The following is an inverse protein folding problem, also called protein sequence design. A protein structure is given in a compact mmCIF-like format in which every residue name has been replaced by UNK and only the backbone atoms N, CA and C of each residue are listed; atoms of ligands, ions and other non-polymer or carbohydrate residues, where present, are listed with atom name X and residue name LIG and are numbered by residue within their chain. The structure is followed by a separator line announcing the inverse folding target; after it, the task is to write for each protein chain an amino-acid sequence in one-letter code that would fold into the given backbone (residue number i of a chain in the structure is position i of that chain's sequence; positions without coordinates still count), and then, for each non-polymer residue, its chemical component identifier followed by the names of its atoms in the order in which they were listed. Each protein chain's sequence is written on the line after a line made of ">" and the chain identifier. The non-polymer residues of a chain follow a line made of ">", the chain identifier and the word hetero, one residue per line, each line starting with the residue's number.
data_IF_062147930375
#
_entry.id   IF_062147930375
#
_cell.length_a   1.000
_cell.length_b   1.000
_cell.length_c   1.000
_cell.angle_alpha   90.00
_cell.angle_beta   90.00
_cell.angle_gamma   90.00
#
_symmetry.space_group_name_H-M   'P 1'
#
loop_
_entity.id
_entity.type
_entity.pdbx_description
1 polymer ?
#
# COMPACT_ATOMS: atom_id res chain seq x y z
N UNK A 1 73.58 -9.40 -2.60
CA UNK A 1 72.47 -10.00 -3.34
C UNK A 1 72.25 -11.10 -2.20
N UNK A 2 72.13 -10.60 -0.67
CA UNK A 2 71.62 -11.84 0.35
C UNK A 2 70.67 -11.30 1.31
N UNK A 3 70.86 -10.08 1.10
CA UNK A 3 70.01 -9.21 2.47
C UNK A 3 68.06 -9.01 1.99
N UNK A 4 68.21 -8.89 0.19
CA UNK A 4 66.48 -8.52 -0.15
C UNK A 4 65.89 -10.09 0.01
N UNK A 5 66.55 -11.25 0.15
CA UNK A 5 65.41 -12.36 -0.28
C UNK A 5 64.85 -13.00 1.53
N UNK A 6 65.53 -11.83 2.92
CA UNK A 6 64.98 -12.41 4.04
C UNK A 6 63.70 -11.54 3.96
N UNK A 7 63.35 -9.87 3.21
CA UNK A 7 62.01 -9.24 3.79
C UNK A 7 61.18 -10.11 2.96
N UNK A 8 60.98 -10.31 1.92
CA UNK A 8 60.27 -10.85 1.38
C UNK A 8 59.78 -12.12 1.83
N UNK A 9 60.13 -13.10 2.58
CA UNK A 9 59.55 -14.18 3.21
C UNK A 9 59.18 -13.54 4.77
N UNK A 10 59.05 -13.08 5.62
CA UNK A 10 58.49 -12.56 6.74
C UNK A 10 57.77 -11.25 5.94
N UNK A 11 56.82 -10.60 5.09
CA UNK A 11 55.89 -10.32 4.55
C UNK A 11 54.65 -11.24 4.16
N UNK A 12 55.00 -12.71 3.90
CA UNK A 12 54.85 -13.63 3.42
C UNK A 12 53.80 -14.66 4.61
N UNK A 13 54.44 -14.40 5.06
CA UNK A 13 53.78 -15.40 6.81
C UNK A 13 53.00 -14.44 7.58
N UNK A 14 52.84 -13.11 7.47
CA UNK A 14 51.96 -12.07 8.00
C UNK A 14 50.65 -11.97 7.50
N UNK A 15 50.53 -12.32 6.05
CA UNK A 15 49.70 -11.95 5.50
C UNK A 15 48.61 -13.26 5.10
N UNK A 16 49.30 -14.74 5.60
CA UNK A 16 48.41 -16.06 5.74
C UNK A 16 47.57 -15.79 6.95
N UNK A 17 48.38 -15.10 8.57
CA UNK A 17 47.59 -14.96 9.64
C UNK A 17 46.67 -14.66 9.62
N UNK A 18 46.84 -13.03 8.64
CA UNK A 18 45.57 -12.06 8.82
C UNK A 18 44.16 -12.99 7.91
N UNK A 19 44.88 -13.02 6.90
CA UNK A 19 43.39 -13.94 5.92
C UNK A 19 43.10 -15.01 6.92
N UNK A 20 43.57 -15.75 7.54
CA UNK A 20 43.04 -16.97 8.23
C UNK A 20 41.71 -16.39 9.45
N UNK A 21 42.96 -15.60 10.48
CA UNK A 21 41.51 -15.03 11.15
C UNK A 21 40.77 -14.08 10.56
N UNK A 22 40.87 -13.46 9.35
CA UNK A 22 39.48 -12.87 8.57
C UNK A 22 38.22 -13.80 8.07
N UNK A 23 39.13 -15.16 7.87
CA UNK A 23 38.03 -16.65 7.49
C UNK A 23 37.31 -17.05 8.76
N UNK A 24 37.97 -17.43 10.18
CA UNK A 24 37.74 -17.50 11.07
C UNK A 24 36.34 -16.89 11.84
N UNK A 25 36.83 -15.47 11.72
CA UNK A 25 35.72 -14.44 12.02
C UNK A 25 34.57 -14.62 11.49
N UNK A 26 34.33 -14.89 9.64
CA UNK A 26 33.47 -14.97 8.79
C UNK A 26 32.89 -16.10 9.33
N UNK A 27 33.12 -17.26 9.44
CA UNK A 27 32.58 -18.39 9.89
C UNK A 27 32.19 -18.76 10.78
N UNK A 28 32.57 -17.92 12.18
CA UNK A 28 31.92 -17.58 13.39
C UNK A 28 30.41 -16.72 13.29
N UNK A 29 30.89 -15.83 12.56
CA UNK A 29 29.40 -14.87 12.34
C UNK A 29 28.59 -15.23 11.54
N UNK A 30 28.76 -16.34 10.09
CA UNK A 30 27.62 -17.44 9.86
C UNK A 30 27.25 -18.33 10.42
N UNK A 31 28.03 -19.38 11.18
CA UNK A 31 27.69 -19.90 12.68
C UNK A 31 26.48 -19.34 13.17
N UNK A 32 26.53 -17.80 13.81
CA UNK A 32 25.65 -17.14 14.53
C UNK A 32 24.42 -16.75 13.80
N UNK A 33 24.67 -16.26 12.97
CA UNK A 33 23.36 -15.90 11.40
C UNK A 33 22.42 -17.45 11.83
N UNK A 34 23.18 -18.38 11.38
CA UNK A 34 22.36 -19.79 10.76
C UNK A 34 21.75 -20.25 12.48
N UNK A 35 23.04 -20.03 13.86
CA UNK A 35 22.11 -20.48 15.27
C UNK A 35 20.91 -19.36 15.53
N UNK A 36 20.79 -18.15 14.67
CA UNK A 36 19.64 -17.22 15.50
C UNK A 36 18.84 -17.49 14.03
N UNK A 37 18.78 -17.72 13.24
CA UNK A 37 17.95 -18.21 12.23
C UNK A 37 17.16 -19.26 12.64
N UNK A 38 17.77 -20.74 13.24
CA UNK A 38 17.19 -22.23 13.69
C UNK A 38 16.53 -21.37 14.89
N UNK A 39 16.94 -20.50 15.90
CA UNK A 39 16.47 -20.41 17.10
C UNK A 39 15.09 -19.12 16.95
N UNK A 40 15.00 -18.68 15.69
CA UNK A 40 13.71 -17.92 15.08
C UNK A 40 12.46 -18.71 14.64
N UNK A 41 13.25 -20.08 14.18
CA UNK A 41 12.34 -20.76 13.64
C UNK A 41 11.76 -21.96 14.66
N UNK A 42 12.00 -21.88 16.02
CA UNK A 42 11.55 -22.93 16.94
C UNK A 42 10.44 -21.73 17.83
N UNK A 43 10.10 -21.01 17.43
CA UNK A 43 9.20 -20.02 18.39
C UNK A 43 7.77 -19.90 17.64
N UNK A 44 7.50 -21.08 18.38
CA UNK A 44 5.80 -21.52 17.80
C UNK A 44 5.26 -21.02 16.67
N UNK A 45 4.77 -22.18 16.17
CA UNK A 45 3.72 -22.17 14.98
C UNK A 45 2.20 -21.73 16.19
N UNK A 46 2.04 -20.79 16.03
CA UNK A 46 0.72 -20.43 16.61
C UNK A 46 -0.29 -20.45 15.12
N UNK A 47 -1.45 -21.11 16.05
CA UNK A 47 -2.57 -21.96 14.85
C UNK A 47 -2.67 -20.39 14.44
N UNK A 48 -2.71 -20.30 12.64
CA UNK A 48 -2.71 -18.96 12.18
C UNK A 48 -4.26 -19.14 12.34
N UNK A 49 -5.07 -20.11 12.30
CA UNK A 49 -6.33 -20.36 11.77
C UNK A 49 -7.66 -19.83 13.16
N UNK A 50 -6.83 -19.40 14.30
CA UNK A 50 -7.18 -18.79 15.50
C UNK A 50 -7.43 -17.30 15.29
N UNK A 51 -6.43 -16.70 14.57
CA UNK A 51 -6.74 -15.54 13.62
C UNK A 51 -7.86 -15.22 13.02
N UNK A 52 -8.43 -15.83 12.03
CA UNK A 52 -9.47 -16.07 10.91
C UNK A 52 -10.55 -16.20 10.90
N UNK A 53 -11.43 -15.08 10.74
CA UNK A 53 -12.81 -15.04 10.62
C UNK A 53 -13.11 -16.14 10.24
N UNK A 54 -14.41 -17.00 10.41
CA UNK A 54 -15.22 -18.35 10.03
C UNK A 54 -15.79 -17.43 8.91
N UNK A 55 -15.86 -18.39 7.67
CA UNK A 55 -16.57 -18.41 6.61
C UNK A 55 -15.83 -17.36 5.32
N UNK A 56 -15.09 -17.53 5.48
CA UNK A 56 -13.88 -16.61 4.27
C UNK A 56 -14.02 -16.95 3.11
N UNK A 57 -14.25 -16.29 2.00
CA UNK A 57 -13.94 -16.70 0.74
C UNK A 57 -12.97 -17.24 0.23
N UNK A 58 -12.12 -18.35 0.22
CA UNK A 58 -10.31 -18.85 0.33
C UNK A 58 -10.51 -18.73 -1.43
N UNK A 59 -11.21 -18.77 -2.52
CA UNK A 59 -10.77 -19.26 -3.76
C UNK A 59 -10.61 -17.43 -4.56
N UNK A 60 -10.06 -16.73 -3.66
CA UNK A 60 -9.86 -14.98 -3.63
C UNK A 60 -8.27 -15.17 -4.58
N UNK A 61 -7.29 -15.94 -3.92
CA UNK A 61 -6.03 -16.09 -4.13
C UNK A 61 -5.80 -16.54 -5.89
N UNK A 62 -6.50 -17.62 -6.14
CA UNK A 62 -6.30 -17.78 -7.44
C UNK A 62 -7.32 -16.93 -8.30
N UNK A 63 -8.02 -16.60 -8.21
CA UNK A 63 -9.21 -15.88 -9.16
C UNK A 63 -8.48 -14.40 -9.34
N UNK A 64 -7.80 -13.94 -8.23
CA UNK A 64 -7.04 -12.79 -8.33
C UNK A 64 -5.42 -13.09 -9.12
N UNK A 65 -4.66 -14.34 -8.86
CA UNK A 65 -3.79 -14.64 -9.89
C UNK A 65 -4.40 -15.07 -11.19
N UNK A 66 -5.58 -15.28 -11.76
CA UNK A 66 -6.19 -15.45 -12.82
C UNK A 66 -6.02 -14.22 -13.11
N UNK A 67 -6.58 -13.34 -12.89
CA UNK A 67 -6.73 -11.65 -13.57
C UNK A 67 -5.27 -11.47 -14.02
N UNK A 68 -4.39 -11.49 -12.67
CA UNK A 68 -2.38 -10.79 -12.79
C UNK A 68 -2.19 -11.91 -13.78
N UNK A 69 -2.36 -12.93 -14.14
CA UNK A 69 -1.62 -13.33 -15.55
C UNK A 69 -0.69 -13.98 -14.57
N UNK A 70 -0.37 -14.46 -13.32
CA UNK A 70 0.31 -15.09 -12.45
C UNK A 70 0.24 -16.38 -13.13
N UNK A 71 1.00 -17.50 -12.40
CA UNK A 71 0.72 -18.91 -12.42
C UNK A 71 -0.18 -19.69 -11.25
N UNK A 72 -1.08 -20.52 -11.43
CA UNK A 72 -2.25 -20.79 -10.28
C UNK A 72 -1.75 -21.74 -9.81
N UNK A 73 -2.13 -21.62 -8.23
CA UNK A 73 -1.76 -22.95 -7.38
C UNK A 73 -2.66 -24.27 -7.71
N UNK A 74 -3.68 -23.75 -7.65
CA UNK A 74 -4.61 -24.81 -8.19
C UNK A 74 -4.63 -25.44 -9.18
N UNK A 75 -5.71 -26.85 -9.70
CA UNK A 75 -5.83 -27.15 -10.63
C UNK A 75 -7.45 -26.42 -11.60
N UNK A 76 -8.40 -26.02 -10.71
CA UNK A 76 -9.43 -25.40 -10.87
C UNK A 76 -9.41 -24.43 -12.13
N UNK A 77 -8.68 -23.51 -12.57
CA UNK A 77 -8.49 -22.86 -13.24
C UNK A 77 -7.52 -22.83 -14.31
N UNK A 78 -6.49 -23.76 -13.93
CA UNK A 78 -5.37 -24.21 -14.76
C UNK A 78 -5.60 -24.62 -16.82
N UNK A 79 -6.45 -25.31 -16.25
CA UNK A 79 -7.76 -25.68 -18.07
C UNK A 79 -7.24 -24.16 -19.03
N UNK A 80 -8.13 -23.25 -18.26
CA UNK A 80 -8.15 -22.03 -19.02
C UNK A 80 -6.71 -21.11 -19.12
N UNK A 81 -5.79 -21.47 -18.29
CA UNK A 81 -4.34 -21.25 -19.00
C UNK A 81 -4.21 -21.02 -20.53
N UNK A 82 -4.44 -22.12 -20.98
CA UNK A 82 -3.85 -22.71 -21.94
C UNK A 82 -4.62 -21.74 -23.29
N UNK A 83 -5.82 -21.13 -22.67
CA UNK A 83 -6.47 -20.14 -23.73
C UNK A 83 -5.82 -19.50 -24.78
N UNK A 84 -5.38 -19.35 -26.05
CA UNK A 84 -4.60 -18.37 -26.21
C UNK A 84 -5.00 -16.46 -25.86
N UNK A 85 -6.09 -16.20 -25.99
CA UNK A 85 -6.68 -15.00 -24.99
C UNK A 85 -5.94 -14.86 -23.92
N UNK A 86 -6.04 -15.60 -23.33
CA UNK A 86 -5.28 -15.82 -21.47
C UNK A 86 -3.56 -16.00 -21.62
N UNK A 87 -3.29 -16.80 -22.25
CA UNK A 87 -1.60 -16.65 -22.72
C UNK A 87 -1.42 -15.22 -23.25
N UNK A 88 -2.11 -14.61 -24.15
CA UNK A 88 -1.57 -13.31 -24.47
C UNK A 88 -1.81 -11.87 -23.46
N UNK A 89 -2.93 -11.93 -22.50
CA UNK A 89 -3.54 -11.72 -21.34
C UNK A 89 -2.38 -11.55 -20.43
N UNK A 90 -1.77 -12.79 -20.37
CA UNK A 90 -0.82 -13.28 -18.90
C UNK A 90 0.50 -12.61 -19.66
N UNK A 91 0.86 -12.61 -20.77
CA UNK A 91 2.27 -12.21 -21.16
C UNK A 91 2.49 -10.69 -20.82
N UNK A 92 1.13 -10.11 -21.45
CA UNK A 92 0.91 -8.55 -21.41
C UNK A 92 1.31 -7.98 -19.73
N UNK A 93 0.31 -8.47 -19.04
CA UNK A 93 0.09 -8.31 -17.51
C UNK A 93 2.20 -8.28 -16.88
N UNK A 94 2.42 -9.76 -17.12
CA UNK A 94 3.87 -10.12 -16.67
C UNK A 94 4.59 -9.07 -17.01
N UNK A 95 4.96 -8.86 -18.55
CA UNK A 95 5.62 -8.12 -19.01
C UNK A 95 5.22 -6.34 -18.41
N UNK A 96 4.83 -6.12 -18.11
CA UNK A 96 4.21 -4.66 -17.86
C UNK A 96 4.17 -4.54 -16.03
N UNK A 97 3.88 -5.83 -15.59
CA UNK A 97 4.59 -5.39 -13.88
C UNK A 97 6.01 -5.81 -13.54
N UNK A 98 6.50 -6.19 -14.77
CA UNK A 98 8.33 -6.52 -14.62
C UNK A 98 8.94 -5.11 -14.93
N UNK A 99 8.39 -4.28 -15.46
CA UNK A 99 9.08 -2.67 -15.85
C UNK A 99 8.53 -2.03 -14.71
N UNK A 100 6.88 -2.20 -13.84
CA UNK A 100 6.83 -1.17 -12.84
C UNK A 100 7.53 -1.70 -11.57
N UNK A 101 7.57 -2.68 -11.40
CA UNK A 101 8.79 -3.45 -10.44
C UNK A 101 10.05 -2.74 -10.68
N UNK A 102 10.84 -3.02 -12.01
CA UNK A 102 11.82 -2.29 -11.82
C UNK A 102 12.18 -0.95 -11.74
N UNK A 103 11.37 0.17 -12.63
CA UNK A 103 11.51 1.44 -12.44
C UNK A 103 11.00 2.39 -11.29
N UNK A 104 10.08 1.10 -9.86
CA UNK A 104 9.23 2.09 -9.52
C UNK A 104 9.23 1.50 -7.87
N UNK A 105 8.89 -0.11 -8.00
CA UNK A 105 8.15 -0.40 -6.92
C UNK A 105 9.28 -0.96 -6.17
N UNK A 106 10.49 -1.21 -6.68
CA UNK A 106 12.19 -1.88 -5.92
C UNK A 106 12.54 -0.35 -5.13
N UNK A 107 12.49 0.35 -5.87
CA UNK A 107 13.29 1.82 -5.18
C UNK A 107 12.28 2.24 -4.46
N UNK A 108 10.81 1.84 -4.19
CA UNK A 108 9.81 2.14 -3.31
C UNK A 108 10.18 1.67 -2.21
N UNK A 109 10.47 0.11 -2.31
CA UNK A 109 11.20 -0.65 -0.74
C UNK A 109 12.37 -0.27 -0.76
N UNK A 110 13.23 0.23 -1.02
CA UNK A 110 14.13 0.67 -0.74
C UNK A 110 14.41 1.84 0.13
N UNK A 111 13.43 2.46 -0.24
CA UNK A 111 13.07 3.74 0.20
C UNK A 111 12.01 3.08 2.04
N UNK A 112 11.57 2.16 1.84
CA UNK A 112 10.88 2.09 3.06
C UNK A 112 11.63 1.05 4.01
N UNK A 113 12.43 0.52 3.39
CA UNK A 113 13.55 -0.04 4.15
C UNK A 113 14.32 1.33 5.13
N UNK A 114 14.96 2.22 4.47
CA UNK A 114 15.55 3.25 4.95
C UNK A 114 14.61 4.33 4.98
N UNK A 115 13.80 5.04 5.01
CA UNK A 115 13.00 6.13 5.33
C UNK A 115 11.80 5.65 6.33
N UNK A 116 11.09 4.65 6.29
CA UNK A 116 9.90 4.52 7.02
C UNK A 116 10.36 3.34 8.06
N UNK A 117 11.28 2.73 7.96
CA UNK A 117 11.36 1.65 9.04
C UNK A 117 11.88 1.90 10.32
N UNK A 118 12.32 3.44 10.82
CA UNK A 118 12.29 4.02 12.17
C UNK A 118 10.29 4.02 12.97
N UNK A 119 9.63 4.18 11.95
CA UNK A 119 8.06 4.37 12.32
C UNK A 119 7.74 3.13 12.65
N UNK A 120 7.99 2.87 14.33
CA UNK A 120 7.87 1.58 14.89
C UNK A 120 6.44 0.74 14.33
N UNK A 121 6.01 0.35 13.33
CA UNK A 121 5.23 -0.58 12.58
C UNK A 121 4.94 -1.53 12.57
N UNK A 122 5.32 -2.58 13.81
CA UNK A 122 5.11 -3.76 13.46
C UNK A 122 3.73 -4.68 13.37
N UNK A 123 2.80 -3.44 14.59
CA UNK A 123 1.37 -3.55 14.70
C UNK A 123 0.65 -2.95 14.56
N UNK A 124 0.77 -1.74 14.21
CA UNK A 124 0.03 -0.65 13.83
C UNK A 124 -1.14 -0.27 12.17
N UNK A 125 -2.14 0.44 12.61
CA UNK A 125 -2.62 0.33 11.61
C UNK A 125 -2.27 1.61 10.40
N UNK A 126 -2.13 1.01 9.21
CA UNK A 126 -2.05 2.64 8.11
C UNK A 126 -3.59 2.77 7.96
N UNK A 127 -3.71 3.64 7.93
CA UNK A 127 -4.94 4.84 7.14
C UNK A 127 -4.63 5.50 6.37
N UNK A 128 -5.44 5.24 4.52
CA UNK A 128 -5.46 5.30 3.80
C UNK A 128 -6.79 5.95 3.31
N UNK A 129 -6.73 7.39 3.50
CA UNK A 129 -8.08 8.07 2.60
C UNK A 129 -8.36 8.25 1.40
N UNK A 130 -9.23 8.61 0.48
CA UNK A 130 -9.57 8.65 -1.00
C UNK A 130 -8.11 7.70 -1.50
N UNK A 131 -8.21 6.58 -1.46
CA UNK A 131 -6.99 5.07 -1.81
C UNK A 131 -7.77 4.28 -2.93
N UNK A 132 -8.71 5.05 -3.03
CA UNK A 132 -8.90 3.94 -4.58
C UNK A 132 -8.67 1.99 -4.18
N UNK A 133 -7.95 1.78 -5.31
CA UNK A 133 -7.91 0.45 -5.14
C UNK A 133 -6.48 0.23 -4.87
N UNK A 134 -5.70 1.44 -4.09
CA UNK A 134 -4.22 1.45 -4.69
C UNK A 134 -3.68 0.78 -3.61
N UNK A 135 -3.96 -0.50 -3.11
CA UNK A 135 -2.35 -1.67 -2.60
C UNK A 135 -1.30 -1.84 -3.07
N UNK A 136 -1.41 -1.62 -4.43
CA UNK A 136 0.21 -1.37 -5.18
C UNK A 136 1.10 -0.58 -4.34
N UNK A 137 1.04 0.71 -4.20
CA UNK A 137 1.72 1.30 -3.59
C UNK A 137 1.74 1.63 -2.06
N UNK A 138 0.52 1.04 -1.35
CA UNK A 138 0.87 1.05 0.21
C UNK A 138 1.08 -0.28 0.77
N UNK A 139 1.42 -1.41 -0.01
CA UNK A 139 1.53 -2.66 0.36
C UNK A 139 3.48 -2.65 0.41
N UNK A 140 3.75 -1.36 -0.81
CA UNK A 140 5.44 -1.23 -1.27
C UNK A 140 5.90 -0.37 -0.74
N UNK A 141 5.41 0.81 0.29
CA UNK A 141 5.92 1.73 0.97
C UNK A 141 5.98 1.19 2.71
N UNK A 142 4.65 0.47 2.89
CA UNK A 142 3.93 0.36 4.18
C UNK A 142 4.13 -0.95 4.42
N UNK A 143 5.08 -1.91 4.20
CA UNK A 143 5.07 -3.82 3.94
C UNK A 143 5.12 -3.97 5.48
N UNK A 144 5.05 -3.63 6.35
CA UNK A 144 4.63 -4.00 7.92
C UNK A 144 3.57 -4.24 8.79
N UNK A 145 2.62 -3.82 8.05
CA UNK A 145 1.31 -3.19 8.76
C UNK A 145 0.75 -3.87 8.97
N UNK A 146 -0.15 -4.41 10.29
CA UNK A 146 -0.93 -5.07 10.47
C UNK A 146 -2.08 -5.25 10.02
N UNK A 147 -2.70 -3.84 9.89
CA UNK A 147 -4.31 -3.53 9.01
C UNK A 147 -3.67 -1.82 8.10
N UNK A 148 -4.71 -2.42 7.26
CA UNK A 148 -4.19 -1.39 6.54
C UNK A 148 -5.90 -1.00 6.40
N UNK A 149 -5.95 0.32 6.58
CA UNK A 149 -8.03 1.07 6.38
C UNK A 149 -7.64 1.79 4.88
N UNK A 150 -8.70 1.32 4.08
CA UNK A 150 -8.66 1.73 3.02
C UNK A 150 -10.22 2.45 2.90
N UNK A 151 -10.52 4.00 2.72
CA UNK A 151 -11.41 4.47 2.13
C UNK A 151 -11.56 5.28 0.85
N UNK A 152 -12.21 5.01 -0.05
CA UNK A 152 -12.82 5.34 -1.40
C UNK A 152 -13.89 5.41 -1.72
N UNK A 153 -13.84 6.15 -3.07
CA UNK A 153 -15.38 6.41 -3.64
C UNK A 153 -15.99 5.41 -4.30
N UNK A 154 -14.95 4.66 -5.06
CA UNK A 154 -14.97 3.22 -5.87
C UNK A 154 -15.75 2.22 -4.96
N UNK A 155 -16.42 1.85 -5.72
CA UNK A 155 -17.67 0.71 -5.19
C UNK A 155 -16.64 -0.53 -5.05
N UNK A 156 -16.65 -1.58 -3.88
CA UNK A 156 -16.10 -2.36 -3.75
C UNK A 156 -16.05 -3.57 -5.04
N UNK A 157 -17.24 -3.83 -5.55
CA UNK A 157 -17.62 -4.84 -6.24
C UNK A 157 -17.43 -6.23 -5.58
N UNK A 158 -17.04 -7.15 -6.15
CA UNK A 158 -16.42 -8.41 -5.52
C UNK A 158 -15.33 -9.49 -6.60
N UNK A 159 -14.89 -10.30 -5.97
CA UNK A 159 -14.53 -11.16 -7.07
C UNK A 159 -15.05 -12.06 -7.94
N UNK A 160 -14.53 -11.72 -9.23
CA UNK A 160 -15.15 -12.63 -10.04
C UNK A 160 -14.94 -14.34 -9.78
N UNK A 161 -15.93 -15.10 -9.59
CA UNK A 161 -15.76 -16.39 -9.46
C UNK A 161 -15.77 -17.09 -11.33
N UNK A 162 -14.45 -17.49 -11.85
CA UNK A 162 -14.43 -17.77 -12.98
C UNK A 162 -14.46 -19.67 -13.25
N UNK A 163 -15.37 -19.89 -13.59
CA UNK A 163 -15.63 -21.51 -14.02
C UNK A 163 -14.97 -21.94 -15.40
N UNK A 164 -13.88 -23.06 -15.63
CA UNK A 164 -13.85 -23.77 -16.57
C UNK A 164 -14.43 -24.09 -18.21
N UNK A 165 -16.12 -23.86 -17.22
CA UNK A 165 -16.59 -24.54 -18.08
C UNK A 165 -17.76 -23.55 -18.51
N UNK A 166 -17.62 -21.81 -18.15
CA UNK A 166 -18.11 -21.03 -18.83
C UNK A 166 -17.03 -19.98 -18.84
N UNK A 167 -16.62 -19.62 -20.72
CA UNK A 167 -15.62 -18.51 -20.89
C UNK A 167 -16.16 -17.55 -21.49
N UNK A 168 -17.54 -17.40 -21.56
CA UNK A 168 -18.40 -16.10 -21.91
C UNK A 168 -17.42 -15.14 -20.87
N UNK A 169 -17.46 -14.03 -21.95
CA UNK A 169 -17.45 -12.77 -21.38
C UNK A 169 -15.54 -12.61 -20.79
N UNK A 170 -15.30 -13.71 -20.36
CA UNK A 170 -13.84 -13.45 -19.83
C UNK A 170 -13.00 -12.45 -20.97
N UNK A 171 -12.93 -13.00 -21.84
CA UNK A 171 -12.24 -12.18 -22.55
C UNK A 171 -12.24 -10.87 -22.78
N UNK A 172 -13.02 -10.08 -22.79
CA UNK A 172 -13.62 -8.84 -22.73
C UNK A 172 -13.43 -8.28 -21.11
N UNK A 173 -13.67 -9.44 -19.76
CA UNK A 173 -13.15 -8.93 -19.33
C UNK A 173 -12.13 -9.18 -18.78
N UNK A 174 -10.88 -9.45 -19.58
CA UNK A 174 -9.49 -9.41 -18.94
C UNK A 174 -8.88 -8.13 -20.13
N UNK A 175 -9.41 -8.19 -21.18
CA UNK A 175 -9.24 -6.72 -21.71
C UNK A 175 -9.47 -5.53 -20.68
N UNK A 176 -10.72 -5.27 -20.47
CA UNK A 176 -10.79 -4.30 -19.25
C UNK A 176 -10.40 -3.99 -18.09
N UNK A 177 -9.27 -5.50 -17.62
CA UNK A 177 -8.50 -5.16 -16.18
C UNK A 177 -7.16 -4.51 -17.22
N UNK A 178 -6.96 -5.51 -18.27
CA UNK A 178 -5.23 -4.50 -18.82
C UNK A 178 -5.66 -2.52 -19.27
N UNK A 179 -6.93 -2.44 -19.41
CA UNK A 179 -7.10 -1.14 -20.02
C UNK A 179 -6.81 -0.37 -18.30
N UNK A 180 -7.66 -0.63 -17.33
CA UNK A 180 -7.90 -0.59 -16.16
C UNK A 180 -6.06 -0.09 -15.61
N UNK A 181 -5.50 -1.66 -15.33
CA UNK A 181 -4.15 -1.45 -14.74
C UNK A 181 -2.83 -0.60 -15.87
N UNK A 182 -3.19 -0.33 -16.93
CA UNK A 182 -2.61 0.58 -17.84
C UNK A 182 -2.47 1.58 -17.48
N UNK A 183 -3.15 2.31 -17.43
CA UNK A 183 -4.11 3.38 -16.87
C UNK A 183 -3.56 3.77 -15.33
N UNK A 184 -3.57 2.92 -14.37
CA UNK A 184 -2.78 2.94 -12.83
C UNK A 184 -1.32 3.13 -13.19
N UNK A 185 -0.48 2.48 -14.05
CA UNK A 185 0.31 2.22 -13.93
C UNK A 185 1.11 3.19 -15.09
N UNK A 186 0.44 4.19 -16.05
CA UNK A 186 1.44 5.09 -16.27
C UNK A 186 1.51 6.38 -15.88
N UNK A 187 0.24 6.34 -14.90
CA UNK A 187 -0.08 7.60 -14.10
C UNK A 187 0.24 7.53 -12.82
N UNK A 188 0.59 6.65 -11.91
CA UNK A 188 0.55 6.18 -10.83
C UNK A 188 -0.09 6.49 -10.01
N UNK A 189 -1.61 7.12 -10.11
CA UNK A 189 -2.82 7.37 -9.58
C UNK A 189 -3.84 6.96 -10.12
N UNK A 190 -4.95 7.27 -9.57
CA UNK A 190 -6.62 6.85 -10.39
C UNK A 190 -7.29 7.70 -10.75
N UNK A 191 -7.79 7.88 -12.16
CA UNK A 191 -8.27 8.98 -12.13
C UNK A 191 -9.54 8.58 -12.02
N UNK A 192 -10.66 8.81 -11.07
CA UNK A 192 -12.11 8.20 -10.92
C UNK A 192 -12.87 8.77 -11.85
N UNK A 193 -12.87 9.73 -12.38
CA UNK A 193 -14.00 9.76 -13.81
C UNK A 193 -13.92 8.99 -14.41
N UNK A 194 -12.37 8.49 -14.98
CA UNK A 194 -12.14 7.74 -16.03
C UNK A 194 -12.42 6.23 -15.53
N UNK A 195 -11.90 5.75 -14.08
CA UNK A 195 -12.01 4.18 -13.58
C UNK A 195 -13.42 4.32 -13.11
N UNK A 196 -14.69 5.31 -13.22
CA UNK A 196 -16.15 4.80 -12.92
C UNK A 196 -16.40 4.08 -14.25
N UNK A 197 -16.21 4.60 -15.84
CA UNK A 197 -16.59 3.88 -16.72
C UNK A 197 -15.41 2.50 -16.66
N UNK A 198 -15.11 1.78 -16.48
CA UNK A 198 -13.81 1.11 -16.46
C UNK A 198 -14.62 -0.15 -14.96
N UNK A 199 -14.84 0.10 -13.86
CA UNK A 199 -15.25 -0.18 -12.81
C UNK A 199 -16.85 -0.27 -12.36
N UNK A 200 -17.15 -0.94 -13.22
CA UNK A 200 -19.21 -0.73 -13.72
C UNK A 200 -19.07 -2.54 -13.95
N UNK A 201 -20.12 -2.80 -13.05
CA UNK A 201 -20.53 -4.37 -12.79
C UNK A 201 -20.37 -5.09 -13.95
N UNK A 202 -20.64 -4.82 -15.01
CA UNK A 202 -20.22 -5.15 -16.68
C UNK A 202 -19.03 -5.48 -17.12
N UNK A 203 -17.56 -4.61 -16.65
CA UNK A 203 -16.43 -4.58 -16.83
C UNK A 203 -15.61 -5.73 -15.73
N UNK A 204 -14.93 -4.54 -14.76
CA UNK A 204 -14.40 -4.77 -13.23
C UNK A 204 -14.94 -4.85 -12.65
N UNK A 205 -15.74 -5.54 -11.59
CA UNK A 205 -16.60 -5.17 -11.03
C UNK A 205 -16.40 -4.61 -9.76
N UNK A 206 -15.97 -3.33 -9.85
CA UNK A 206 -15.55 -2.38 -8.43
C UNK A 206 -13.84 -2.70 -7.70
N UNK A 207 -13.33 -2.49 -7.01
CA UNK A 207 -12.54 -1.74 -6.32
C UNK A 207 -11.60 -2.99 -5.69
N UNK A 208 -12.33 -4.46 -5.41
CA UNK A 208 -11.68 -5.49 -5.05
C UNK A 208 -10.80 -6.49 -5.96
N UNK A 209 -11.34 -6.83 -7.33
CA UNK A 209 -10.73 -7.67 -7.89
C UNK A 209 -9.05 -6.68 -8.50
N UNK A 210 -9.25 -5.54 -8.26
CA UNK A 210 -7.40 -4.78 -8.47
C UNK A 210 -6.91 -4.81 -7.37
N UNK A 211 -7.67 -4.79 -6.27
CA UNK A 211 -6.70 -4.69 -5.03
C UNK A 211 -6.03 -6.07 -4.72
N UNK A 212 -7.15 -6.79 -5.11
CA UNK A 212 -6.18 -8.38 -5.30
C UNK A 212 -5.20 -9.06 -6.34
N UNK A 213 -5.41 -7.93 -7.40
CA UNK A 213 -4.26 -8.39 -8.56
C UNK A 213 -3.33 -7.78 -8.24
N UNK A 214 -3.34 -6.60 -7.22
CA UNK A 214 -2.18 -5.49 -7.19
C UNK A 214 -1.42 -6.05 -5.85
N UNK A 215 -2.10 -6.94 -4.69
CA UNK A 215 -1.66 -7.88 -3.92
C UNK A 215 -0.40 -8.93 -4.65
N UNK A 216 -1.37 -10.16 -5.28
CA UNK A 216 -0.73 -11.09 -6.06
C UNK A 216 0.88 -10.67 -6.50
N UNK A 217 1.10 -9.56 -7.37
CA UNK A 217 1.54 -9.10 -8.48
C UNK A 217 2.81 -8.04 -7.13
N UNK A 218 2.62 -7.68 -5.57
CA UNK A 218 3.57 -7.53 -4.76
C UNK A 218 4.06 -8.70 -4.05
N UNK A 219 3.78 -9.65 -4.23
CA UNK A 219 4.70 -11.38 -3.70
C UNK A 219 3.81 -11.37 -2.45
N UNK A 220 2.60 -11.58 -2.39
CA UNK A 220 1.36 -11.97 -1.45
C UNK A 220 0.45 -13.08 -1.67
N UNK A 221 0.35 -13.36 -0.90
CA UNK A 221 -0.54 -14.86 -1.08
C UNK A 221 -2.10 -13.90 -0.28
N UNK A 222 -3.18 -14.32 -0.98
CA UNK A 222 -4.53 -14.19 -0.01
C UNK A 222 -5.07 -15.15 0.04
N UNK A 223 -5.20 -14.92 1.35
CA UNK A 223 -5.89 -15.50 2.70
C UNK A 223 -7.09 -15.77 2.52
N UNK A 224 -8.12 -14.91 2.65
CA UNK A 224 -9.53 -15.07 2.22
C UNK A 224 -9.97 -13.60 1.96
N UNK A 225 -11.04 -13.21 2.15
CA UNK A 225 -12.10 -11.99 1.56
C UNK A 225 -13.38 -12.88 2.80
N UNK A 226 -13.72 -11.57 3.53
CA UNK A 226 -15.11 -11.52 4.05
C UNK A 226 -15.75 -9.99 4.29
N UNK A 227 -17.03 -10.37 4.02
CA UNK A 227 -18.11 -9.57 3.70
C UNK A 227 -18.23 -9.21 5.74
N UNK A 228 -18.01 -7.77 6.07
CA UNK A 228 -18.46 -7.07 7.35
C UNK A 228 -19.12 -6.04 7.20
N UNK A 229 -19.77 -5.99 8.74
CA UNK A 229 -20.79 -4.87 8.91
C UNK A 229 -20.63 -4.01 9.88
N UNK A 230 -20.34 -2.20 9.70
CA UNK A 230 -19.82 -1.41 10.10
C UNK A 230 -21.29 -1.12 10.84
N UNK A 231 -21.67 -1.16 12.26
CA UNK A 231 -22.42 -0.88 12.67
C UNK A 231 -22.68 0.80 13.92
N UNK A 232 -23.59 1.12 13.94
CA UNK A 232 -23.92 2.28 14.41
C UNK A 232 -23.37 2.65 15.87
N UNK A 233 -22.57 1.50 16.23
CA UNK A 233 -21.57 1.79 17.71
C UNK A 233 -20.46 2.30 17.58
N UNK A 234 -19.98 1.76 15.80
CA UNK A 234 -18.71 2.07 15.76
C UNK A 234 -17.87 0.09 15.09
N UNK A 235 -18.43 -0.47 15.60
CA UNK A 235 -18.00 -2.04 16.03
C UNK A 235 -18.15 -2.31 14.30
N UNK A 236 -17.38 -3.49 14.00
CA UNK A 236 -17.41 -4.78 12.95
C UNK A 236 -17.18 -5.50 12.90
N UNK A 237 -18.49 -6.15 12.81
CA UNK A 237 -18.68 -7.87 12.54
C UNK A 237 -19.11 -8.93 11.39
N UNK A 238 -19.68 -9.84 11.57
CA UNK A 238 -20.16 -10.38 10.13
C UNK A 238 -21.79 -10.59 10.20
N UNK A 239 -22.21 -9.89 11.40
CA UNK A 239 -23.85 -9.84 11.27
C UNK A 239 -24.31 -8.52 10.20
N UNK A 240 -25.00 -8.92 9.62
CA UNK A 240 -25.61 -7.73 8.43
C UNK A 240 -26.94 -7.12 9.70
N UNK A 241 -27.44 -7.33 10.32
CA UNK A 241 -28.53 -6.92 11.27
C UNK A 241 -28.00 -6.01 12.11
N UNK A 242 -28.30 -4.74 12.54
CA UNK A 242 -28.38 -3.81 13.23
C UNK A 242 -29.69 -3.53 13.96
N UNK A 243 -30.00 -3.70 15.38
CA UNK A 243 -31.03 -3.33 16.18
C UNK A 243 -31.34 -2.03 16.37
N UNK A 244 -30.43 -0.94 15.89
CA UNK A 244 -30.05 0.51 15.14
C UNK A 244 -31.12 0.55 13.86
N UNK A 245 -31.92 1.80 14.02
CA UNK A 245 -32.65 2.06 12.87
C UNK A 245 -31.62 3.16 11.77
N UNK A 246 -30.20 2.53 12.28
CA UNK A 246 -28.91 3.66 11.03
C UNK A 246 -28.91 1.87 10.10
N UNK A 247 -28.78 2.77 8.70
CA UNK A 247 -28.25 1.31 8.13
C UNK A 247 -26.93 1.29 8.10
N UNK A 248 -26.52 -0.23 8.18
CA UNK A 248 -25.83 -0.74 8.06
C UNK A 248 -24.60 -0.59 7.24
N UNK A 249 -23.12 0.11 7.22
CA UNK A 249 -22.21 0.36 6.24
C UNK A 249 -21.57 -1.49 5.99
N UNK A 250 -21.91 -1.75 4.67
CA UNK A 250 -21.08 -2.98 4.15
C UNK A 250 -19.59 -2.77 4.31
N UNK A 251 -18.64 -3.49 4.46
CA UNK A 251 -16.95 -3.54 4.94
C UNK A 251 -16.50 -4.40 4.24
N UNK A 252 -15.44 -4.61 3.40
CA UNK A 252 -14.53 -6.31 2.79
C UNK A 252 -13.83 -5.85 3.70
N UNK A 253 -12.80 -7.11 4.16
CA UNK A 253 -11.53 -7.28 4.48
C UNK A 253 -10.79 -8.14 3.61
N UNK A 254 -10.02 -8.00 3.21
CA UNK A 254 -9.30 -9.12 2.47
C UNK A 254 -7.92 -9.71 3.60
N UNK A 255 -7.95 -10.57 4.17
CA UNK A 255 -6.55 -11.41 4.34
C UNK A 255 -5.45 -11.59 3.69
N UNK A 256 -4.29 -11.63 3.87
CA UNK A 256 -3.05 -12.25 3.33
C UNK A 256 -1.77 -12.34 4.05
N UNK A 257 -0.69 -12.68 3.46
CA UNK A 257 0.61 -12.61 3.84
C UNK A 257 1.44 -13.00 2.70
N UNK A 258 2.71 -11.98 3.11
CA UNK A 258 3.32 -11.74 2.34
C UNK A 258 4.64 -13.42 1.91
N UNK A 259 4.91 -13.72 0.73
CA UNK A 259 5.49 -15.00 0.42
C UNK A 259 6.59 -15.59 1.20
N UNK A 260 6.32 -16.44 2.26
CA UNK A 260 7.33 -17.02 2.75
C UNK A 260 7.55 -16.31 4.12
N UNK A 261 6.35 -15.62 4.57
CA UNK A 261 5.99 -14.88 5.91
C UNK A 261 4.49 -15.81 6.49
N UNK A 262 4.92 -15.74 7.94
CA UNK A 262 3.47 -16.05 8.40
C UNK A 262 2.74 -15.06 9.09
N UNK A 263 2.99 -13.93 8.98
CA UNK A 263 2.50 -12.89 9.58
C UNK A 263 1.36 -12.12 8.73
N UNK A 264 -0.01 -12.61 9.65
CA UNK A 264 -1.35 -12.14 8.28
C UNK A 264 -1.83 -10.71 8.66
N UNK A 265 -1.29 -10.12 7.48
CA UNK A 265 -2.25 -8.84 7.34
C UNK A 265 -3.34 -8.67 6.94
N UNK A 266 -4.52 -7.58 7.13
CA UNK A 266 -6.17 -7.25 6.67
C UNK A 266 -5.79 -5.93 6.40
N UNK A 267 -6.30 -5.87 5.01
CA UNK A 267 -6.99 -4.88 4.22
C UNK A 267 -8.61 -4.46 4.42
N UNK A 268 -8.78 -3.54 5.49
CA UNK A 268 -10.18 -3.77 5.22
C UNK A 268 -10.66 -2.25 4.46
N UNK A 269 -11.65 -2.54 3.35
CA UNK A 269 -11.53 -1.35 2.37
C UNK A 269 -13.61 -1.22 3.47
N UNK A 270 -13.32 0.07 3.01
CA UNK A 270 -14.67 0.67 2.92
C UNK A 270 -14.88 1.81 1.93
N UNK A 271 -16.14 1.73 1.26
CA UNK A 271 -16.76 2.58 0.44
C UNK A 271 -17.52 3.55 0.86
N UNK A 272 -16.99 5.04 0.83
CA UNK A 272 -17.96 6.02 1.96
C UNK A 272 -17.27 7.28 1.40
N UNK A 273 -18.25 8.29 1.61
CA UNK A 273 -17.94 9.88 1.45
C UNK A 273 -17.25 9.81 2.50
N UNK A 274 -15.77 11.04 2.49
CA UNK A 274 -15.43 11.34 3.25
C UNK A 274 -15.19 13.02 3.05
N UNK A 275 -16.40 13.71 1.90
CA UNK A 275 -16.89 14.84 2.34
C UNK A 275 -17.64 15.34 3.87
N UNK A 276 -17.77 16.59 4.09
CA UNK A 276 -18.40 16.92 4.89
C UNK A 276 -19.95 16.51 4.77
N UNK A 277 -20.47 17.12 3.60
CA UNK A 277 -22.06 17.32 3.33
C UNK A 277 -22.04 15.89 2.39
N UNK A 278 -23.31 15.21 1.96
CA UNK A 278 -23.69 14.24 1.30
C UNK A 278 -23.40 14.58 -0.11
N UNK A 279 -22.81 13.67 -1.00
CA UNK A 279 -22.29 13.22 -2.16
C UNK A 279 -22.77 11.90 -3.13
N UNK A 280 -23.16 11.80 -4.20
CA UNK A 280 -23.79 10.96 -5.09
C UNK A 280 -24.37 9.76 -4.25
N UNK A 281 -25.37 9.74 -3.67
CA UNK A 281 -26.34 9.10 -2.74
C UNK A 281 -25.69 8.42 -1.55
N UNK A 282 -24.44 9.18 -1.24
CA UNK A 282 -23.78 8.86 0.11
C UNK A 282 -23.87 9.94 1.40
N UNK A 283 -24.41 9.46 2.46
CA UNK A 283 -24.07 10.75 3.17
C UNK A 283 -22.54 11.01 3.52
N UNK A 284 -22.74 12.51 4.22
CA UNK A 284 -21.21 13.34 4.35
C UNK A 284 -20.46 12.67 5.91
N UNK A 285 -19.53 12.79 5.83
CA UNK A 285 -18.58 12.47 6.75
C UNK A 285 -19.27 13.03 8.12
N UNK A 286 -19.55 14.18 8.09
CA UNK A 286 -19.87 14.99 9.12
C UNK A 286 -21.25 14.15 9.75
N UNK A 287 -22.39 13.50 9.16
CA UNK A 287 -23.31 12.20 9.65
C UNK A 287 -22.90 11.08 9.73
N UNK A 288 -21.84 11.14 9.12
CA UNK A 288 -21.86 9.51 9.35
C UNK A 288 -20.65 8.76 10.73
N UNK A 289 -21.87 9.04 11.68
CA UNK A 289 -21.58 8.62 13.21
C UNK A 289 -21.15 7.13 12.91
N UNK A 290 -21.14 6.20 12.30
CA UNK A 290 -20.70 4.35 12.98
C UNK A 290 -19.32 5.03 11.98
N UNK A 291 -19.18 5.89 10.89
CA UNK A 291 -17.54 5.66 10.69
C UNK A 291 -16.65 6.44 11.78
N UNK A 292 -17.36 8.22 11.76
CA UNK A 292 -16.45 8.37 12.85
C UNK A 292 -15.89 7.67 13.86
N UNK A 293 -17.02 6.96 14.95
CA UNK A 293 -16.70 6.08 15.81
C UNK A 293 -15.87 4.64 15.18
N UNK A 294 -16.16 4.30 14.35
CA UNK A 294 -15.10 3.41 14.20
C UNK A 294 -13.45 3.99 13.90
N UNK A 295 -13.74 5.18 13.05
CA UNK A 295 -12.22 6.10 12.90
C UNK A 295 -11.36 6.05 14.05
N UNK A 296 -12.31 6.95 15.11
CA UNK A 296 -11.72 7.40 16.85
C UNK A 296 -11.24 6.20 17.52
N UNK A 297 -12.03 4.97 17.21
CA UNK A 297 -11.28 4.10 17.96
C UNK A 297 -10.16 3.11 17.46
N UNK A 298 -8.79 3.78 16.22
CA UNK A 298 -8.01 3.49 15.56
C UNK A 298 -6.91 4.23 16.31
N UNK A 299 -6.47 4.00 17.25
CA UNK A 299 -5.35 4.67 18.28
C UNK A 299 -4.25 4.39 17.43
N UNK A 300 -3.76 5.83 17.08
CA UNK A 300 -1.92 5.71 17.16
C UNK A 300 -1.80 5.28 15.90
N UNK A 301 -2.63 5.45 14.52
CA UNK A 301 -2.43 5.40 12.85
C UNK A 301 -1.06 6.02 12.39
N UNK A 302 -0.80 5.73 11.59
CA UNK A 302 -0.11 6.25 10.58
C UNK A 302 -1.41 6.39 9.23
N UNK A 303 -0.80 7.86 8.48
CA UNK A 303 -1.57 8.17 7.17
C UNK A 303 -0.65 8.24 6.07
N UNK A 304 -1.37 7.37 4.97
CA UNK A 304 -0.49 7.83 3.68
C UNK A 304 -1.69 8.58 2.66
N UNK A 305 -1.09 9.11 2.03
CA UNK A 305 -2.06 10.56 1.26
C UNK A 305 -1.16 10.47 -0.33
N UNK A 306 -2.31 10.27 -1.03
CA UNK A 306 -1.41 10.36 -2.53
C UNK A 306 -2.04 10.79 -3.92
N UNK A 307 -2.38 11.89 -4.43
CA UNK A 307 -3.36 12.23 -5.41
C UNK A 307 -4.34 12.78 -5.32
N UNK A 308 -4.31 13.01 -4.11
CA UNK A 308 -5.63 13.34 -3.32
C UNK A 308 -6.71 13.99 -4.41
N UNK A 309 -6.42 14.89 -5.42
CA UNK A 309 -7.04 15.80 -5.96
C UNK A 309 -7.18 17.22 -5.13
N UNK A 310 -6.50 18.09 -4.02
CA UNK A 310 -6.61 18.78 -2.93
C UNK A 310 -7.94 18.78 -2.53
N UNK A 311 -8.86 17.36 -2.60
CA UNK A 311 -9.51 17.48 -1.58
C UNK A 311 -9.94 18.05 -0.81
N UNK A 312 -8.65 17.85 0.72
CA UNK A 312 -8.83 18.55 2.17
C UNK A 312 -7.98 20.11 2.19
N UNK A 313 -7.64 20.32 0.72
CA UNK A 313 -7.68 21.77 1.01
C UNK A 313 -9.01 22.58 0.84
N UNK A 314 -10.32 22.20 0.37
CA UNK A 314 -11.49 22.64 0.82
C UNK A 314 -11.99 22.89 2.16
N UNK A 315 -12.70 23.31 2.50
CA UNK A 315 -13.87 23.56 3.85
C UNK A 315 -14.92 22.09 3.58
N UNK A 316 -15.30 21.68 2.56
CA UNK A 316 -15.97 20.60 2.50
C UNK A 316 -15.63 19.40 3.34
N UNK A 317 -14.00 19.50 3.15
CA UNK A 317 -13.20 18.35 3.66
C UNK A 317 -12.92 18.17 4.93
N UNK A 318 -13.29 19.54 5.86
CA UNK A 318 -12.36 19.62 6.84
C UNK A 318 -12.85 19.12 8.07
N UNK A 319 -13.55 18.03 8.48
CA UNK A 319 -13.74 16.90 9.47
C UNK A 319 -13.02 15.85 9.19
N UNK A 320 -12.70 15.61 7.88
CA UNK A 320 -11.49 14.60 7.74
C UNK A 320 -9.88 14.94 7.84
N UNK A 321 -10.14 16.15 7.38
CA UNK A 321 -8.50 17.00 7.69
C UNK A 321 -8.22 16.86 8.98
N UNK A 322 -9.41 17.42 10.02
CA UNK A 322 -8.97 17.69 11.00
C UNK A 322 -8.87 16.16 12.12
N UNK A 323 -9.54 15.24 11.98
CA UNK A 323 -9.67 13.89 12.27
C UNK A 323 -8.03 13.48 11.79
N UNK A 324 -7.48 13.22 10.78
CA UNK A 324 -6.10 12.94 10.59
C UNK A 324 -5.42 13.68 11.36
N UNK A 325 -5.19 15.23 11.22
CA UNK A 325 -4.37 16.11 11.95
C UNK A 325 -4.68 15.62 13.47
N UNK A 326 -5.69 15.64 13.91
CA UNK A 326 -5.34 15.60 15.41
C UNK A 326 -5.18 13.94 16.14
N UNK A 327 -5.21 12.79 15.27
CA UNK A 327 -5.08 11.48 15.62
C UNK A 327 -4.12 10.73 15.11
N UNK A 328 -3.34 11.10 14.02
CA UNK A 328 -2.43 10.22 13.19
C UNK A 328 -1.07 10.99 13.90
N UNK A 329 0.06 9.96 13.95
CA UNK A 329 1.37 9.86 14.65
C UNK A 329 2.12 10.50 13.38
N UNK A 330 2.05 9.58 12.51
CA UNK A 330 2.63 10.28 11.00
C UNK A 330 1.64 10.54 10.01
N UNK A 331 2.00 11.70 8.85
CA UNK A 331 1.25 11.57 8.27
C UNK A 331 2.51 11.61 6.81
N UNK A 332 2.63 10.78 6.03
CA UNK A 332 3.32 10.80 4.55
C UNK A 332 2.27 11.25 3.32
N UNK A 333 2.54 12.00 3.25
CA UNK A 333 1.49 12.75 1.59
C UNK A 333 2.72 13.34 1.04
N UNK A 334 1.88 14.09 -0.58
CA UNK A 334 2.32 14.52 -1.31
C UNK A 334 1.36 15.72 -1.20
N UNK A 335 1.57 17.12 -1.79
CA UNK A 335 1.36 18.12 -2.14
C UNK A 335 0.13 18.35 -2.05
N UNK A 336 -0.90 16.96 -2.29
CA UNK A 336 -2.53 17.07 -2.43
C UNK A 336 -3.04 16.79 -1.18
N UNK A 337 -2.52 16.04 -0.17
CA UNK A 337 -3.17 15.77 0.94
C UNK A 337 -3.70 17.29 1.58
N UNK A 338 -3.12 17.11 3.45
CA UNK A 338 -3.30 18.03 4.00
C UNK A 338 -2.48 19.73 3.71
N UNK A 339 -3.39 20.96 3.62
CA UNK A 339 -2.30 21.42 3.15
C UNK A 339 -1.10 21.94 4.41
N UNK A 340 0.04 22.61 3.82
CA UNK A 340 1.36 22.43 4.85
C UNK A 340 1.03 23.52 6.02
N UNK A 341 0.76 24.45 5.29
CA UNK A 341 0.01 25.60 6.71
C UNK A 341 -0.32 25.26 7.27
N UNK A 342 -1.38 24.27 7.02
CA UNK A 342 -2.05 23.35 8.39
C UNK A 342 -1.25 22.74 9.81
N UNK A 343 0.01 22.62 9.35
CA UNK A 343 0.57 21.59 10.40
C UNK A 343 1.51 23.06 11.39
N UNK A 344 1.19 22.77 12.66
CA UNK A 344 2.06 23.63 13.90
C UNK A 344 3.64 22.85 13.93
N UNK A 345 4.41 23.84 13.77
CA UNK A 345 5.71 23.46 13.33
C UNK A 345 6.26 23.16 14.90
N UNK A 346 5.59 23.82 16.08
CA UNK A 346 5.93 22.97 17.31
C UNK A 346 5.49 21.76 17.53
N UNK A 347 4.57 20.79 17.19
CA UNK A 347 3.43 20.19 16.96
C UNK A 347 4.31 18.89 16.26
N UNK A 348 4.86 19.74 14.96
CA UNK A 348 5.03 18.29 14.16
C UNK A 348 6.54 18.71 13.53
N UNK A 349 7.35 17.09 13.34
CA UNK A 349 8.41 17.50 12.61
C UNK A 349 8.83 17.25 11.13
N UNK A 350 9.16 17.62 10.38
CA UNK A 350 8.69 17.62 9.45
C UNK A 350 10.67 16.59 7.97
N UNK A 351 9.99 15.87 7.67
CA UNK A 351 11.53 14.86 6.33
C UNK A 351 10.68 16.29 4.83
N UNK A 352 11.42 16.47 4.10
CA UNK A 352 10.96 16.29 2.81
C UNK A 352 11.74 16.01 1.47
N UNK A 353 10.82 15.21 0.73
CA UNK A 353 11.24 14.08 -0.11
C UNK A 353 11.16 14.72 -1.07
N UNK A 354 12.41 15.00 -2.12
CA UNK A 354 12.29 15.16 -3.58
C UNK A 354 12.39 16.87 -3.91
N UNK A 355 11.12 17.73 -4.64
CA UNK A 355 11.65 18.73 -5.13
C UNK A 355 9.60 18.93 -5.22
N UNK A 356 9.39 20.40 -4.53
CA UNK A 356 8.10 21.12 -4.53
C UNK A 356 8.27 21.87 -6.38
N UNK A 357 7.34 21.73 -6.79
CA UNK A 357 7.12 22.87 -7.87
C UNK A 357 5.79 23.08 -8.18
N UNK A 358 5.28 23.74 -9.03
CA UNK A 358 3.84 24.27 -9.02
C UNK A 358 3.12 22.88 -9.46
N UNK A 359 1.74 22.92 -8.97
CA UNK A 359 0.79 22.01 -9.40
C UNK A 359 0.41 21.72 -10.64
N UNK A 360 0.44 20.94 -11.13
CA UNK A 360 -0.25 20.72 -13.04
C UNK A 360 -1.29 21.90 -13.20
N UNK A 361 -1.85 21.98 -14.49
CA UNK A 361 -2.45 23.27 -14.83
C UNK A 361 -3.85 22.96 -13.80
N UNK A 362 -4.19 21.88 -14.11
CA UNK A 362 -6.02 21.27 -13.70
C UNK A 362 -5.69 21.96 -11.82
N UNK A 363 -5.11 22.02 -11.52
CA UNK A 363 -4.65 22.37 -9.86
C UNK A 363 -4.10 23.30 -9.60
N UNK A 364 -3.67 24.23 -10.79
CA UNK A 364 -2.63 25.52 -10.64
C UNK A 364 -2.92 26.67 -9.40
N UNK A 365 -4.08 27.01 -9.16
CA UNK A 365 -4.82 27.69 -7.63
C UNK A 365 -4.48 26.90 -6.69
N UNK A 366 -3.89 25.73 -6.35
CA UNK A 366 -3.59 25.04 -5.49
C UNK A 366 -2.23 24.89 -4.69
N UNK A 367 -1.01 26.07 -5.60
CA UNK A 367 -0.21 26.32 -5.25
C UNK A 367 0.45 26.70 -3.59
N UNK A 368 0.76 26.00 -3.19
CA UNK A 368 1.41 26.53 -2.00
C UNK A 368 2.71 27.13 -1.23
N UNK A 369 2.75 28.56 -1.51
CA UNK A 369 3.40 29.25 -0.73
C UNK A 369 4.33 28.54 0.06
N UNK A 370 3.65 28.19 1.67
CA UNK A 370 4.05 27.71 2.40
C UNK A 370 5.58 26.77 2.04
N UNK A 371 4.83 25.51 1.69
CA UNK A 371 5.56 24.50 1.23
C UNK A 371 6.51 24.98 0.54
N UNK A 372 6.59 25.60 -0.61
CA UNK A 372 7.53 26.11 -1.45
C UNK A 372 8.86 26.87 -0.42
N UNK A 373 8.36 27.86 0.22
CA UNK A 373 9.06 28.17 1.37
C UNK A 373 10.35 27.28 1.81
N UNK A 374 9.12 26.04 2.69
CA UNK A 374 9.80 24.69 3.05
C UNK A 374 10.50 24.12 2.50
N UNK A 375 10.07 23.73 1.08
CA UNK A 375 11.88 23.44 0.15
C UNK A 375 12.31 24.38 0.29
N UNK A 376 12.66 25.69 0.25
CA UNK A 376 14.14 26.67 0.16
C UNK A 376 14.96 26.58 0.94
N UNK A 377 14.21 26.44 2.55
CA UNK A 377 14.59 26.67 3.73
C UNK A 377 15.44 25.68 4.20
N UNK A 378 16.97 25.76 4.25
CA UNK A 378 17.70 25.08 4.69
C UNK A 378 17.44 24.22 6.08
N UNK A 379 16.82 24.96 7.31
CA UNK A 379 16.68 24.16 8.29
C UNK A 379 15.88 22.85 7.78
N UNK A 380 14.69 22.85 7.06
CA UNK A 380 13.88 21.67 6.94
C UNK A 380 14.93 20.50 6.31
N UNK A 381 14.96 19.16 6.57
CA UNK A 381 15.15 18.17 6.54
C UNK A 381 15.36 17.37 4.64
N UNK A 382 15.92 17.41 4.34
CA UNK A 382 15.41 17.58 2.60
C UNK A 382 16.53 16.12 2.40
N UNK A 383 15.57 14.99 1.52
CA UNK A 383 16.20 13.91 0.88
C UNK A 383 15.60 14.11 -0.13
N UNK A 384 16.46 12.68 -1.53
CA UNK A 384 16.17 12.40 -2.37
C UNK A 384 14.63 11.51 -2.61
N UNK A 385 13.83 11.81 -3.46
CA UNK A 385 12.53 10.66 -3.38
C UNK A 385 13.12 10.02 -4.72
N UNK A 386 13.52 8.72 -4.81
CA UNK A 386 13.73 7.67 -5.78
C UNK A 386 12.96 7.40 -6.42
N UNK A 387 11.78 7.40 -6.62
CA UNK A 387 10.87 7.07 -7.22
C UNK A 387 10.02 8.04 -7.94
N UNK A 388 8.96 7.94 -8.97
CA UNK A 388 7.95 8.48 -9.15
C UNK A 388 6.95 8.48 -8.42
N UNK A 389 5.85 9.59 -8.05
CA UNK A 389 4.86 9.16 -7.79
C UNK A 389 3.46 10.63 -7.62
N UNK A 390 2.48 10.69 -7.97
CA UNK A 390 1.71 11.68 -8.22
C UNK A 390 1.33 12.23 -9.54
N UNK A 391 0.52 12.77 -9.33
CA UNK A 391 0.25 13.89 -10.68
C UNK A 391 1.75 14.73 -11.47
N UNK A 392 2.82 14.63 -10.66
CA UNK A 392 3.60 15.06 -11.97
C UNK A 392 4.54 14.11 -12.50
N UNK A 393 4.41 13.03 -13.05
CA UNK A 393 4.98 11.33 -13.26
C UNK A 393 5.67 12.10 -14.33
N UNK A 394 5.18 12.65 -15.52
CA UNK A 394 5.95 12.93 -16.43
C UNK A 394 6.68 14.02 -16.12
N UNK A 395 7.08 14.97 -15.23
CA UNK A 395 8.05 15.85 -15.13
C UNK A 395 8.97 15.67 -14.50
N UNK A 396 9.87 14.30 -14.12
CA UNK A 396 10.40 14.18 -13.75
C UNK A 396 11.09 13.79 -11.97
N UNK A 397 11.16 15.67 -12.27
CA UNK A 397 12.39 16.08 -11.15
C UNK A 397 11.41 16.99 -10.53
N UNK A 398 10.39 17.23 -10.18
CA UNK A 398 9.36 17.92 -10.05
C UNK A 398 8.24 17.11 -8.67
N UNK A 399 9.00 15.65 -8.51
CA UNK A 399 7.82 15.39 -7.10
C UNK A 399 8.05 15.23 -5.88
N UNK A 400 7.02 15.66 -4.91
CA UNK A 400 6.73 15.72 -3.90
C UNK A 400 6.62 15.17 -2.82
N UNK A 401 7.07 14.34 -1.60
CA UNK A 401 6.04 13.73 -0.73
C UNK A 401 6.98 14.38 0.51
N UNK A 402 6.13 14.53 1.47
CA UNK A 402 6.52 15.11 2.78
C UNK A 402 6.13 13.84 3.81
N UNK A 403 6.94 13.89 4.96
CA UNK A 403 6.68 13.19 6.22
C UNK A 403 6.54 13.75 7.41
N UNK A 404 5.26 13.87 7.74
CA UNK A 404 5.06 14.83 9.28
C UNK A 404 4.90 13.51 10.03
N UNK A 405 5.82 13.98 11.34
CA UNK A 405 5.79 12.96 12.88
C UNK A 405 5.26 13.76 13.74
N UNK A 406 4.43 13.38 14.27
CA UNK A 406 3.95 14.29 15.87
C UNK A 406 4.89 14.35 16.65
N UNK A 407 4.96 15.57 17.66
CA UNK A 407 6.20 15.34 18.64
C UNK A 407 5.47 14.49 19.59
N UNK A 408 6.03 14.03 20.33
CA UNK A 408 5.79 13.27 21.75
C UNK A 408 5.42 14.45 22.52
N UNK A 409 4.45 14.61 23.20
CA UNK A 409 4.15 15.38 24.27
C UNK A 409 5.82 15.23 25.25
N UNK A 410 6.47 16.10 25.66
CA UNK A 410 7.42 16.28 26.34
C UNK A 410 6.67 15.98 28.24
#
# INVERSE_FOLDING_TARGET
>A
MTVLLLIIASISFWGCDIQQKAQEQQSELHAETIKQSDTIKKTESQDISSELPRGLDTTIDESSRFIAGLPLSSNRLRGMSQYPFYQSHAKRLIELFKRVKSKRLNAMSGFSQTELASDKIGEGTLFYPFSGPDALHAVSLFPNYKQYVFIAFEPPGSFRKFSPRDTTGIPDYLQSVQITINEVTNYSYFITDKMRKYITAEKVDGALPLIGLFLVHTDHTLIGHGKRYLHASGSIDTNPRDTSKIPVQEVNDIYFTKNGSTFIQRLTYIYANLGNGAYAGKIGFSNNMPLRKYLQSMKGFNTYVKSASYLMHNAGFSEIRNFIHNNAQTVFQDDTGIPFEMYDQNSWDFVLYGRYARPINLFAKRYSPALDSAYANPEFKKRPLPFMSGYLLRRGDAQNIYKAVRKSSR
#
